data_IF_369898761341
#
_entry.id   IF_369898761341
#
_cell.length_a   1.000
_cell.length_b   1.000
_cell.length_c   1.000
_cell.angle_alpha   90.00
_cell.angle_beta   90.00
_cell.angle_gamma   90.00
#
_symmetry.space_group_name_H-M   'P 1'
#
loop_
_entity.id
_entity.type
_entity.pdbx_description
1 polymer ?
#
# COMPACT_ATOMS: atom_id res chain seq x y z
N UNK A 1 21.00 14.69 -12.13
CA UNK A 1 21.92 13.76 -12.35
C UNK A 1 22.08 13.18 -10.51
N UNK A 2 20.65 12.75 -9.54
CA UNK A 2 20.89 12.65 -8.43
C UNK A 2 21.54 11.54 -8.02
N UNK A 3 22.52 11.45 -6.92
CA UNK A 3 23.34 10.54 -7.06
C UNK A 3 22.45 9.00 -6.23
N UNK A 4 22.49 7.69 -6.82
CA UNK A 4 22.22 6.39 -6.20
C UNK A 4 22.64 6.41 -4.60
N UNK A 5 21.70 6.60 -4.24
CA UNK A 5 22.25 6.17 -2.47
C UNK A 5 22.93 4.57 -2.35
N UNK A 6 23.98 4.47 -1.91
CA UNK A 6 24.49 3.04 -1.53
C UNK A 6 23.33 2.89 -0.48
N UNK A 7 22.78 1.24 -0.90
CA UNK A 7 22.01 0.39 -0.68
C UNK A 7 21.67 0.00 1.17
N UNK A 8 22.34 1.04 2.17
CA UNK A 8 21.85 0.62 3.32
C UNK A 8 21.06 1.60 3.85
N UNK A 9 19.66 0.95 3.48
CA UNK A 9 17.94 1.81 4.66
C UNK A 9 18.55 1.40 6.17
N UNK A 10 18.01 3.11 6.20
CA UNK A 10 18.27 3.43 7.45
C UNK A 10 17.92 2.86 8.90
N UNK A 11 17.66 1.79 9.88
CA UNK A 11 17.38 1.14 10.99
C UNK A 11 15.53 1.53 11.07
N UNK A 12 15.50 2.81 11.00
CA UNK A 12 14.20 3.33 11.07
C UNK A 12 13.44 2.61 9.30
N UNK A 13 13.85 3.32 8.26
CA UNK A 13 13.08 2.93 7.26
C UNK A 13 13.14 1.14 7.34
N UNK A 14 14.14 0.70 7.55
CA UNK A 14 13.62 -1.38 7.70
C UNK A 14 12.67 -1.49 8.93
N UNK A 15 12.89 -0.77 9.15
CA UNK A 15 11.64 -0.69 10.47
C UNK A 15 9.83 -0.52 10.06
N UNK A 16 10.05 0.51 9.14
CA UNK A 16 8.92 0.96 8.66
C UNK A 16 8.59 -0.03 7.05
N UNK A 17 9.60 -0.31 6.36
CA UNK A 17 9.06 -1.56 5.37
C UNK A 17 8.51 -2.74 5.98
N UNK A 18 9.08 -3.24 7.32
CA UNK A 18 8.28 -4.20 7.74
C UNK A 18 7.01 -3.70 8.59
N UNK A 19 6.80 -3.05 8.98
CA UNK A 19 5.66 -2.47 9.48
C UNK A 19 4.06 -2.46 8.08
N UNK A 20 5.14 -1.75 7.22
CA UNK A 20 4.01 -1.81 5.91
C UNK A 20 3.75 -3.15 4.85
N UNK A 21 5.13 -4.23 4.81
CA UNK A 21 4.94 -5.40 4.81
C UNK A 21 3.74 -6.18 5.94
N UNK A 22 3.78 -6.29 7.06
CA UNK A 22 3.13 -6.24 7.99
C UNK A 22 1.21 -6.33 7.84
N UNK A 23 1.00 -4.77 7.31
CA UNK A 23 0.00 -4.13 7.10
C UNK A 23 -0.58 -4.93 6.01
N UNK A 24 0.06 -4.91 4.53
CA UNK A 24 -0.27 -5.58 3.43
C UNK A 24 -0.56 -7.45 3.45
N UNK A 25 0.35 -7.92 3.99
CA UNK A 25 -0.11 -9.45 4.68
C UNK A 25 -1.42 -9.58 5.41
N UNK A 26 -1.43 -8.49 5.99
CA UNK A 26 -3.12 -8.49 7.13
C UNK A 26 -4.56 -8.51 6.15
N UNK A 27 -3.74 -7.15 4.98
CA UNK A 27 -5.21 -6.79 4.07
C UNK A 27 -5.02 -8.03 3.35
N UNK A 28 -4.64 -8.81 2.86
CA UNK A 28 -4.27 -9.83 1.85
C UNK A 28 -4.37 -11.29 2.67
N UNK A 29 -4.32 -11.40 4.04
CA UNK A 29 -4.60 -12.21 4.51
C UNK A 29 -6.41 -13.28 4.31
N UNK A 30 -6.95 -13.20 3.16
CA UNK A 30 -7.74 -14.17 3.11
C UNK A 30 -8.33 -13.95 1.70
N UNK A 31 -7.33 -13.14 0.75
CA UNK A 31 -7.54 -13.51 -0.67
C UNK A 31 -6.53 -14.97 -1.48
N UNK A 32 -7.67 -16.14 -1.55
CA UNK A 32 -6.91 -17.42 -1.57
C UNK A 32 -6.54 -17.94 -3.34
N UNK A 33 -6.95 -16.61 -4.10
CA UNK A 33 -7.15 -16.74 -5.71
C UNK A 33 -7.16 -15.48 -6.23
N UNK A 34 -5.72 -15.05 -7.08
CA UNK A 34 -5.76 -14.00 -7.58
C UNK A 34 -5.27 -13.06 -7.09
N UNK A 35 -4.42 -11.95 -6.95
CA UNK A 35 -4.47 -10.85 -6.60
C UNK A 35 -5.27 -10.07 -6.97
N UNK A 36 -6.29 -9.28 -5.95
CA UNK A 36 -7.45 -8.94 -5.95
C UNK A 36 -7.47 -7.38 -5.38
N UNK A 37 -7.81 -6.51 -5.45
CA UNK A 37 -7.92 -5.00 -4.71
C UNK A 37 -7.97 -5.14 -3.24
N UNK A 38 -8.19 -4.83 -2.51
CA UNK A 38 -9.05 -4.58 -1.08
C UNK A 38 -8.87 -3.57 -1.27
N UNK A 39 -10.43 -2.99 -0.42
CA UNK A 39 -10.34 -1.50 -0.29
C UNK A 39 -11.53 -1.65 1.23
N UNK A 40 -10.65 -0.57 2.09
CA UNK A 40 -11.26 -0.11 3.23
C UNK A 40 -12.04 1.04 3.16
N UNK A 41 -12.91 1.04 3.14
CA UNK A 41 -14.07 2.06 3.77
C UNK A 41 -14.17 2.28 5.48
N UNK A 42 -13.88 3.76 6.23
CA UNK A 42 -13.83 4.37 7.27
C UNK A 42 -15.20 4.83 8.20
N UNK A 43 -15.86 4.89 8.80
CA UNK A 43 -17.24 5.41 9.31
C UNK A 43 -17.38 7.24 9.23
N UNK A 44 -16.37 7.79 9.02
CA UNK A 44 -16.71 9.14 8.37
C UNK A 44 -17.16 9.39 7.34
N UNK A 45 -17.22 8.35 6.22
CA UNK A 45 -17.71 8.28 5.08
C UNK A 45 -16.55 9.41 4.48
N UNK A 46 -15.27 9.68 4.79
CA UNK A 46 -14.35 10.32 4.12
C UNK A 46 -13.12 10.29 4.05
N UNK A 47 -12.32 9.05 4.41
CA UNK A 47 -11.36 8.18 4.46
C UNK A 47 -11.49 6.95 3.47
N UNK A 48 -10.62 6.76 2.80
CA UNK A 48 -10.43 5.56 2.32
C UNK A 48 -8.85 5.22 2.19
N UNK A 49 -9.01 3.48 2.49
CA UNK A 49 -7.48 2.99 2.12
C UNK A 49 -7.76 2.01 1.32
N UNK A 50 -7.13 1.97 0.31
CA UNK A 50 -7.20 0.86 -1.00
C UNK A 50 -5.61 -0.22 -0.61
N UNK A 51 -5.23 -1.06 -0.97
CA UNK A 51 -4.30 -2.14 -0.77
C UNK A 51 -4.69 -2.95 -1.99
N UNK A 52 -3.72 -2.99 -3.41
CA UNK A 52 -4.14 -3.72 -4.21
C UNK A 52 -2.74 -4.45 -4.22
N UNK A 53 -2.94 -5.69 -4.87
CA UNK A 53 -1.73 -5.97 -5.75
C UNK A 53 -2.14 -6.14 -7.28
N UNK A 54 -1.09 -6.31 -7.82
CA UNK A 54 -1.16 -6.69 -9.52
C UNK A 54 0.08 -7.33 -9.82
N UNK A 55 0.06 -8.70 -10.41
CA UNK A 55 0.87 -9.24 -11.41
C UNK A 55 0.71 -9.06 -12.74
N UNK A 56 1.79 -8.32 -13.37
CA UNK A 56 2.05 -7.84 -14.86
C UNK A 56 1.99 -9.01 -15.58
N UNK A 57 1.80 -9.53 -16.46
CA UNK A 57 2.26 -10.75 -17.34
C UNK A 57 3.69 -10.64 -17.70
N UNK A 58 4.39 -11.24 -17.42
CA UNK A 58 5.62 -11.78 -17.39
C UNK A 58 6.73 -11.08 -16.40
N UNK A 59 5.92 -10.57 -15.21
CA UNK A 59 6.97 -9.78 -13.92
C UNK A 59 6.73 -11.37 -13.13
N UNK A 60 8.09 -11.55 -12.80
CA UNK A 60 8.30 -12.24 -11.95
C UNK A 60 7.96 -12.56 -10.12
N UNK A 61 7.46 -11.11 -9.94
CA UNK A 61 7.65 -10.71 -8.38
C UNK A 61 6.06 -9.81 -8.74
N UNK A 62 4.76 -9.85 -8.14
CA UNK A 62 3.97 -9.52 -7.93
C UNK A 62 4.27 -7.68 -7.64
N UNK A 63 3.69 -6.96 -7.76
CA UNK A 63 3.50 -5.39 -7.25
C UNK A 63 2.60 -5.01 -6.21
N UNK A 64 2.72 -4.82 -5.18
CA UNK A 64 1.53 -3.96 -4.40
C UNK A 64 1.60 -2.70 -3.94
N UNK A 65 0.72 -1.99 -4.48
CA UNK A 65 -0.38 -0.41 -4.47
C UNK A 65 -1.07 -0.03 -3.18
N UNK A 66 -0.29 0.74 -2.51
CA UNK A 66 -0.99 1.20 -1.01
C UNK A 66 -1.72 2.60 -1.63
N UNK A 67 -2.75 2.83 -1.37
CA UNK A 67 -3.37 4.10 -1.74
C UNK A 67 -4.30 4.38 -0.38
N UNK A 68 -4.07 5.76 0.13
CA UNK A 68 -5.27 6.27 1.18
C UNK A 68 -5.01 7.93 0.92
N UNK A 69 -6.10 8.22 1.34
CA UNK A 69 -7.24 10.25 1.30
C UNK A 69 -8.47 9.79 1.65
N UNK A 70 -8.60 11.18 0.78
CA UNK A 70 -9.93 11.23 1.49
C UNK A 70 -10.69 11.01 0.29
N UNK A 71 -12.34 10.89 0.49
CA UNK A 71 -13.82 10.54 -0.48
C UNK A 71 -14.34 11.52 -0.45
N UNK A 72 -14.76 12.44 -1.75
CA UNK A 72 -15.50 13.14 -1.53
C UNK A 72 -16.95 13.52 -2.64
N UNK A 73 -17.62 12.80 -2.06
CA UNK A 73 -19.05 12.36 -3.18
C UNK A 73 -18.99 11.02 -3.92
N UNK A 74 -18.66 11.34 -4.50
CA UNK A 74 -17.91 10.09 -5.66
C UNK A 74 -16.48 9.97 -6.41
N UNK A 75 -15.62 11.26 -5.93
CA UNK A 75 -14.13 11.23 -6.13
C UNK A 75 -13.19 11.23 -5.08
N UNK A 76 -12.20 9.98 -5.77
CA UNK A 76 -10.96 9.70 -4.52
C UNK A 76 -10.12 10.14 -4.89
N UNK A 77 -9.44 11.32 -4.02
CA UNK A 77 -7.93 12.25 -3.88
C UNK A 77 -7.36 11.61 -2.81
N UNK A 78 -6.50 10.78 -3.41
CA UNK A 78 -5.11 10.13 -2.60
C UNK A 78 -4.57 11.27 -2.17
N UNK A 79 -3.89 11.44 -0.95
CA UNK A 79 -3.17 11.91 -0.21
C UNK A 79 -1.43 11.32 0.09
N UNK A 80 -1.70 9.95 -0.07
CA UNK A 80 -0.61 9.14 -0.20
C UNK A 80 -0.83 7.75 -0.96
N UNK A 81 0.21 7.56 -1.51
CA UNK A 81 0.80 6.37 -2.47
C UNK A 81 2.18 5.68 -2.43
N UNK A 82 1.91 4.26 -2.37
CA UNK A 82 3.19 3.79 -2.21
C UNK A 82 3.28 2.36 -3.43
N UNK A 83 4.08 2.45 -4.22
CA UNK A 83 4.39 1.05 -5.06
C UNK A 83 5.41 0.64 -4.99
N UNK A 84 5.41 -0.97 -4.46
CA UNK A 84 6.39 -2.15 -4.27
C UNK A 84 6.40 -3.14 -4.82
N UNK A 85 7.69 -4.07 -5.09
CA UNK A 85 6.98 -4.90 -5.70
C UNK A 85 7.48 -5.82 -4.15
N UNK A 86 6.56 -6.78 -4.12
CA UNK A 86 6.39 -7.81 -2.99
C UNK A 86 6.78 -9.11 -3.13
N UNK A 87 7.45 -9.56 -1.81
CA UNK A 87 7.98 -11.64 -2.07
C UNK A 87 7.00 -11.80 -1.12
N UNK A 88 6.01 -13.12 -2.19
CA UNK A 88 4.97 -13.74 -1.51
C UNK A 88 5.59 -14.66 -0.67
N UNK A 89 7.02 -15.76 -1.13
CA UNK A 89 7.23 -16.34 -0.16
C UNK A 89 7.70 -16.02 0.68
N UNK A 90 8.55 -14.34 1.34
CA UNK A 90 9.21 -13.92 2.39
C UNK A 90 7.92 -13.12 2.95
N UNK A 91 6.72 -12.67 2.21
CA UNK A 91 5.53 -12.01 2.65
C UNK A 91 6.32 -10.60 3.17
N UNK A 92 6.97 -10.14 2.20
CA UNK A 92 7.52 -8.33 1.92
C UNK A 92 8.11 -8.02 1.34
N UNK A 93 7.86 -6.70 1.56
CA UNK A 93 8.64 -5.81 0.62
C UNK A 93 10.07 -6.37 0.19
N UNK A 94 10.51 -6.05 -1.44
CA UNK A 94 11.36 -6.31 -1.44
C UNK A 94 12.11 -5.36 -2.63
N UNK A 95 11.34 -4.25 -2.95
CA UNK A 95 11.68 -2.67 -3.55
C UNK A 95 10.15 -2.08 -3.69
N UNK A 96 10.56 -0.47 -3.32
CA UNK A 96 10.10 0.44 -3.37
C UNK A 96 10.63 1.21 -4.84
N UNK A 97 9.52 1.37 -5.39
CA UNK A 97 9.16 2.17 -6.81
C UNK A 97 8.65 3.35 -6.84
N UNK A 98 7.51 3.93 -5.98
CA UNK A 98 6.95 5.11 -5.76
C UNK A 98 7.01 5.14 -4.33
N UNK A 99 7.03 6.24 -3.51
CA UNK A 99 6.49 6.99 -2.32
C UNK A 99 6.02 8.05 -2.57
N UNK A 100 4.93 8.50 -2.20
CA UNK A 100 4.21 10.30 -2.76
C UNK A 100 3.50 9.98 -1.34
N UNK A 101 3.70 11.47 -1.05
CA UNK A 101 2.40 12.28 0.14
C UNK A 101 2.33 13.44 -0.66
N UNK A 102 1.05 14.14 -0.48
CA UNK A 102 0.43 15.03 -1.55
C UNK A 102 0.78 15.54 -3.01
N UNK A 103 1.34 14.04 -3.56
CA UNK A 103 1.89 14.43 -4.66
C UNK A 103 3.21 14.55 -5.04
N UNK A 104 4.15 14.88 -3.69
CA UNK A 104 5.64 14.50 -3.77
C UNK A 104 6.26 13.62 -3.12
N UNK A 105 7.67 12.96 -3.82
CA UNK A 105 8.25 12.39 -3.43
C UNK A 105 8.39 12.06 -1.85
N UNK A 106 8.57 10.89 -1.08
CA UNK A 106 8.33 11.27 0.31
C UNK A 106 9.32 10.11 0.83
N UNK A 107 10.40 9.97 1.89
CA UNK A 107 10.89 9.10 2.37
C UNK A 107 9.79 8.00 3.04
N UNK A 108 10.01 6.62 3.17
CA UNK A 108 9.03 5.87 3.52
C UNK A 108 8.58 5.82 5.24
N UNK A 109 9.57 6.61 5.97
CA UNK A 109 8.81 6.82 7.53
C UNK A 109 7.57 8.02 7.52
N UNK A 110 7.65 9.19 6.97
CA UNK A 110 6.32 9.90 6.86
C UNK A 110 5.74 9.12 6.67
N UNK A 111 6.00 8.55 5.62
CA UNK A 111 4.38 7.02 4.63
C UNK A 111 3.82 6.79 5.82
N UNK A 112 4.76 5.69 6.25
CA UNK A 112 4.49 4.57 7.65
C UNK A 112 3.35 5.00 8.40
N UNK A 113 3.91 6.35 8.93
CA UNK A 113 3.53 6.84 9.98
C UNK A 113 1.88 7.86 9.62
N UNK A 114 1.53 8.11 8.55
CA UNK A 114 0.08 8.56 7.74
C UNK A 114 -0.54 7.49 7.25
N UNK A 115 0.32 6.06 7.14
CA UNK A 115 -0.63 4.88 6.80
C UNK A 115 -1.02 4.33 8.02
N UNK A 116 -0.11 4.44 9.27
CA UNK A 116 -0.78 4.04 10.62
C UNK A 116 -2.20 4.78 10.95
N UNK A 117 -1.75 5.61 11.03
CA UNK A 117 -3.64 6.82 11.34
C UNK A 117 -4.59 5.98 10.63
N UNK A 118 -4.39 5.74 9.25
CA UNK A 118 -5.75 5.21 8.36
C UNK A 118 -5.56 3.82 8.81
N UNK A 119 -4.60 2.60 9.00
CA UNK A 119 -5.04 1.35 9.64
C UNK A 119 -5.69 1.38 11.48
N UNK A 120 -5.24 2.37 12.30
CA UNK A 120 -5.99 3.10 13.29
C UNK A 120 -7.67 3.14 13.22
N UNK A 121 -7.88 3.67 12.11
CA UNK A 121 -9.52 4.24 11.93
C UNK A 121 -10.42 3.20 12.24
N UNK A 122 -10.97 2.89 12.62
CA UNK A 122 -12.68 1.89 12.72
C UNK A 122 -13.43 1.81 11.11
N UNK A 123 -13.25 0.71 10.71
CA UNK A 123 -13.70 0.64 9.46
C UNK A 123 -15.38 0.08 9.21
N UNK A 124 -15.68 0.69 8.85
CA UNK A 124 -17.13 0.74 8.91
C UNK A 124 -18.36 -0.15 7.47
N UNK A 125 -17.03 -1.37 7.05
CA UNK A 125 -16.99 -2.62 6.10
C UNK A 125 -16.99 -2.11 4.87
N UNK A 126 -16.99 -2.37 4.12
CA UNK A 126 -17.15 -4.11 3.33
C UNK A 126 -15.43 -4.54 2.68
N UNK A 127 -14.77 -5.47 2.60
CA UNK A 127 -13.92 -6.19 2.24
C UNK A 127 -14.18 -6.47 0.67
N UNK A 128 -14.13 -5.60 -0.23
CA UNK A 128 -14.54 -6.13 -1.90
C UNK A 128 -13.25 -6.54 -2.65
N UNK A 129 -13.22 -7.69 -2.50
CA UNK A 129 -12.33 -8.32 -3.49
C UNK A 129 -13.11 -7.92 -4.71
N UNK A 130 -12.28 -6.91 -5.43
CA UNK A 130 -12.93 -6.46 -6.87
C UNK A 130 -11.51 -7.64 -7.50
N UNK A 131 -12.45 -8.71 -8.69
CA UNK A 131 -11.58 -9.38 -9.24
C UNK A 131 -11.83 -8.38 -10.60
N UNK A 132 -10.71 -8.10 -11.14
CA UNK A 132 -10.80 -7.63 -12.46
C UNK A 132 -11.74 -8.79 -13.78
N UNK A 133 -12.89 -8.03 -14.05
CA UNK A 133 -13.71 -9.11 -14.95
C UNK A 133 -12.81 -9.62 -16.22
N UNK A 134 -12.43 -9.99 -17.06
CA UNK A 134 -11.92 -10.66 -17.76
C UNK A 134 -11.62 -9.47 -19.14
#
# INVERSE_FOLDING_TARGET
>A
MIPARKDELLPDARRDLAYIGEVVSTALAGIETGWAEVVREFEDERNYLSISGATRPGDDAPTVQIEFGVQDEQERHATGGLVARWSRDRSCIEGLEIVLIDGKPCDVSPFAARLAAYVELPATVLETAVRDAD
#
